data_IF_633828690533
#
_entry.id   IF_633828690533
#
_cell.length_a   1.000
_cell.length_b   1.000
_cell.length_c   1.000
_cell.angle_alpha   90.00
_cell.angle_beta   90.00
_cell.angle_gamma   90.00
#
_symmetry.space_group_name_H-M   'P 1'
#
loop_
_entity.id
_entity.type
_entity.pdbx_description
1 polymer ?
#
# COMPACT_ATOMS: atom_id res chain seq x y z
N UNK A 1 31.82 45.07 -8.79
CA UNK A 1 31.06 45.17 -7.41
C UNK A 1 30.10 44.27 -7.66
N UNK A 2 30.55 42.91 -6.94
CA UNK A 2 29.57 41.66 -6.99
C UNK A 2 28.29 42.26 -6.45
N UNK A 3 26.68 42.33 -7.41
CA UNK A 3 25.69 42.49 -6.74
C UNK A 3 25.07 41.63 -5.85
N UNK A 4 24.42 41.61 -4.80
CA UNK A 4 23.47 40.61 -4.09
C UNK A 4 22.94 39.99 -4.64
N UNK A 5 22.33 38.66 -4.70
CA UNK A 5 21.54 37.95 -5.32
C UNK A 5 21.61 36.03 -5.00
N UNK A 6 20.71 35.43 -5.77
CA UNK A 6 20.54 34.05 -5.07
C UNK A 6 21.70 33.52 -5.85
N UNK A 7 22.90 32.97 -5.00
CA UNK A 7 23.50 31.87 -5.53
C UNK A 7 23.76 30.30 -5.56
N UNK A 8 23.06 29.70 -6.35
CA UNK A 8 23.15 28.03 -6.03
C UNK A 8 24.32 27.28 -6.22
N UNK A 9 24.59 26.33 -5.37
CA UNK A 9 25.32 25.39 -5.14
C UNK A 9 24.98 23.49 -4.84
N UNK A 10 25.24 22.57 -5.23
CA UNK A 10 24.78 21.05 -4.36
C UNK A 10 26.02 21.12 -3.64
N UNK A 11 25.34 21.13 -2.37
CA UNK A 11 26.00 21.15 -0.95
C UNK A 11 26.42 19.19 -0.43
N UNK A 12 27.42 18.97 0.23
CA UNK A 12 27.99 17.85 0.75
C UNK A 12 27.97 18.00 2.31
N UNK A 13 27.55 16.88 3.14
CA UNK A 13 27.58 17.22 4.57
C UNK A 13 27.66 15.78 5.13
N UNK A 14 27.73 15.92 6.30
CA UNK A 14 27.62 14.41 7.40
C UNK A 14 26.95 15.03 9.00
N UNK A 15 26.08 13.77 9.37
CA UNK A 15 25.61 13.37 10.23
C UNK A 15 26.50 12.74 11.14
N UNK A 16 26.71 13.17 11.96
CA UNK A 16 27.01 12.05 13.23
C UNK A 16 26.26 11.37 13.80
N UNK A 17 26.58 10.28 13.98
CA UNK A 17 25.70 9.24 14.51
C UNK A 17 25.57 8.86 16.34
N UNK A 18 26.19 10.00 16.62
CA UNK A 18 27.38 9.60 18.23
C UNK A 18 28.52 9.94 18.06
N UNK A 19 29.24 11.35 18.30
CA UNK A 19 30.56 11.35 18.89
C UNK A 19 31.16 10.77 19.60
N UNK A 20 32.17 9.57 19.59
CA UNK A 20 32.82 9.28 20.58
C UNK A 20 33.34 10.24 21.60
N UNK A 21 32.64 10.16 22.95
CA UNK A 21 32.92 10.80 23.98
C UNK A 21 34.38 10.49 24.47
N UNK A 22 34.32 8.48 24.18
CA UNK A 22 35.21 8.16 25.53
C UNK A 22 36.13 7.28 24.50
N UNK A 23 36.11 6.91 23.35
CA UNK A 23 36.90 5.92 22.77
C UNK A 23 37.52 6.13 21.30
N UNK A 24 39.12 6.95 21.00
CA UNK A 24 39.35 7.50 20.23
C UNK A 24 39.35 6.00 18.67
N UNK A 25 39.29 4.92 19.21
CA UNK A 25 39.29 3.93 18.40
C UNK A 25 38.25 3.35 17.60
N UNK A 26 37.07 3.63 17.91
CA UNK A 26 35.95 3.26 17.72
C UNK A 26 35.65 4.73 16.31
N UNK A 27 35.81 3.68 15.02
CA UNK A 27 35.67 4.38 13.53
C UNK A 27 33.91 5.34 13.61
N UNK A 28 34.04 6.79 13.99
CA UNK A 28 33.11 8.02 13.82
C UNK A 28 32.16 6.99 12.79
N UNK A 29 30.72 6.60 13.34
CA UNK A 29 29.50 6.58 12.17
C UNK A 29 29.30 7.67 11.87
N UNK A 30 29.79 7.81 10.57
CA UNK A 30 29.12 9.41 10.05
C UNK A 30 27.59 8.93 8.71
N UNK A 31 26.67 9.39 8.40
CA UNK A 31 25.72 9.74 7.17
C UNK A 31 25.94 10.69 6.33
N UNK A 32 26.63 10.64 5.19
CA UNK A 32 26.59 11.50 3.77
C UNK A 32 25.23 11.83 3.22
N UNK A 33 25.15 12.94 3.15
CA UNK A 33 24.15 13.60 2.62
C UNK A 33 24.33 14.66 1.58
N UNK A 34 23.94 14.97 0.46
CA UNK A 34 24.12 15.73 -0.52
C UNK A 34 22.64 16.47 -0.84
N UNK A 35 22.37 18.09 -0.93
CA UNK A 35 21.10 18.79 -1.20
C UNK A 35 21.90 19.95 -2.42
N UNK A 36 21.05 20.28 -2.79
CA UNK A 36 20.76 21.97 -3.60
C UNK A 36 20.75 22.95 -2.30
N UNK A 37 21.38 24.08 -2.44
CA UNK A 37 21.32 25.18 -1.57
C UNK A 37 21.62 26.43 -2.27
N UNK A 38 20.16 27.24 -1.78
CA UNK A 38 20.25 28.64 -2.33
C UNK A 38 20.03 29.32 -1.43
N UNK A 39 21.13 30.80 -1.77
CA UNK A 39 21.65 31.50 -0.56
C UNK A 39 21.61 32.79 -1.46
N UNK A 40 21.03 33.85 -0.22
CA UNK A 40 21.14 35.47 -0.83
C UNK A 40 22.77 35.35 -0.72
N UNK A 41 23.58 36.16 -1.38
CA UNK A 41 25.07 36.88 -1.25
C UNK A 41 25.11 37.71 -2.18
N UNK A 42 26.32 37.59 -2.25
CA UNK A 42 27.02 38.75 -3.31
C UNK A 42 28.69 37.90 -3.49
N UNK A 43 28.85 36.61 -2.89
CA UNK A 43 29.91 36.06 -2.80
C UNK A 43 29.88 34.30 -2.89
N UNK A 44 31.23 33.43 -3.18
CA UNK A 44 30.97 32.09 -3.00
C UNK A 44 31.56 31.81 -1.45
N UNK A 45 32.72 32.91 -1.01
CA UNK A 45 32.18 32.59 0.39
C UNK A 45 31.34 32.54 1.26
N UNK A 46 30.33 33.75 1.08
CA UNK A 46 29.19 34.57 2.06
C UNK A 46 27.96 33.01 1.76
N UNK A 47 28.03 32.45 0.80
CA UNK A 47 27.11 30.92 0.18
C UNK A 47 28.02 30.22 1.21
N UNK A 48 29.60 29.81 1.26
CA UNK A 48 29.96 28.65 1.78
C UNK A 48 29.02 28.60 3.33
N UNK A 49 29.63 30.45 4.35
CA UNK A 49 29.72 30.59 5.58
C UNK A 49 28.07 30.49 5.87
N UNK A 50 27.28 30.53 5.06
CA UNK A 50 26.00 30.47 5.69
C UNK A 50 25.42 29.10 5.28
N UNK A 51 25.34 28.42 4.35
CA UNK A 51 25.46 26.85 4.66
C UNK A 51 25.88 26.39 5.70
N UNK A 52 27.28 26.50 5.78
CA UNK A 52 27.65 25.93 7.07
C UNK A 52 27.25 26.61 8.50
N UNK A 53 26.80 27.11 8.83
CA UNK A 53 26.62 27.75 9.66
C UNK A 53 24.54 27.38 9.85
N UNK A 54 24.07 27.41 8.62
CA UNK A 54 22.63 26.61 8.79
C UNK A 54 22.62 24.75 9.10
N UNK A 55 23.64 24.68 8.68
CA UNK A 55 23.96 22.74 8.55
C UNK A 55 24.35 22.74 10.34
N UNK A 56 25.60 23.30 10.71
CA UNK A 56 25.67 23.04 12.36
C UNK A 56 24.75 23.35 13.24
N UNK A 57 23.99 24.27 12.88
CA UNK A 57 22.71 24.39 13.66
C UNK A 57 21.93 23.44 13.72
N UNK A 58 21.66 22.54 12.98
CA UNK A 58 20.76 21.16 12.66
C UNK A 58 21.98 19.87 13.14
N UNK A 59 23.08 19.83 13.32
CA UNK A 59 23.92 19.08 13.99
C UNK A 59 24.78 18.14 12.60
N UNK A 60 24.68 19.00 11.47
CA UNK A 60 25.36 18.47 10.47
C UNK A 60 26.84 19.13 10.43
N UNK A 61 27.83 18.27 9.67
CA UNK A 61 28.99 18.99 9.21
C UNK A 61 29.14 19.20 7.98
N UNK A 62 29.54 20.50 7.39
CA UNK A 62 29.38 20.73 6.30
C UNK A 62 31.03 20.27 5.54
N UNK A 63 30.91 19.42 4.58
CA UNK A 63 32.01 18.70 3.81
C UNK A 63 32.91 19.41 2.73
N UNK A 64 32.01 19.43 1.64
CA UNK A 64 31.90 20.54 0.26
C UNK A 64 30.73 20.95 -0.24
N UNK A 65 30.95 21.84 -1.44
CA UNK A 65 30.18 22.08 -2.21
C UNK A 65 30.52 22.28 -3.82
N UNK A 66 29.86 21.86 -4.61
CA UNK A 66 30.32 22.05 -6.12
C UNK A 66 29.41 23.30 -6.83
N UNK A 67 29.90 23.63 -7.62
CA UNK A 67 29.34 24.43 -8.72
C UNK A 67 28.39 25.51 -8.63
N UNK A 68 28.95 26.24 -7.19
CA UNK A 68 28.83 27.60 -6.37
C UNK A 68 28.54 28.64 -7.20
N UNK A 69 27.31 28.90 -7.95
CA UNK A 69 27.51 30.26 -8.70
C UNK A 69 26.19 31.12 -8.65
N UNK A 70 26.19 32.29 -9.34
CA UNK A 70 24.90 32.81 -9.34
C UNK A 70 23.94 32.65 -9.85
N UNK A 71 23.06 31.99 -10.05
CA UNK A 71 21.90 31.30 -10.43
C UNK A 71 21.69 31.94 -11.69
N UNK A 72 22.05 32.68 -12.60
CA UNK A 72 22.21 33.15 -14.08
C UNK A 72 23.29 32.57 -14.81
N UNK A 73 24.55 32.33 -14.04
CA UNK A 73 25.54 31.67 -14.45
C UNK A 73 25.15 30.32 -14.33
N UNK A 74 24.69 29.72 -13.08
CA UNK A 74 24.38 28.33 -13.18
C UNK A 74 23.39 27.76 -14.01
N UNK A 75 22.61 28.07 -14.06
CA UNK A 75 21.48 27.93 -15.43
C UNK A 75 21.95 28.07 -16.57
N UNK A 76 22.94 28.84 -16.81
CA UNK A 76 23.89 28.93 -18.35
C UNK A 76 24.63 28.02 -18.87
N UNK A 77 25.04 27.55 -17.73
CA UNK A 77 25.78 26.29 -17.10
C UNK A 77 25.19 24.62 -17.47
N UNK A 78 24.38 24.64 -16.73
CA UNK A 78 23.84 23.56 -16.39
C UNK A 78 22.38 23.30 -17.47
N UNK A 79 21.86 24.01 -17.89
CA UNK A 79 20.51 24.17 -17.96
C UNK A 79 19.50 23.92 -16.90
N UNK A 80 18.30 23.70 -17.54
CA UNK A 80 17.32 23.69 -16.95
C UNK A 80 17.37 22.41 -15.46
N UNK A 81 16.76 22.66 -14.03
CA UNK A 81 16.89 21.95 -13.23
C UNK A 81 15.68 22.15 -12.01
N UNK A 82 14.64 21.24 -12.34
CA UNK A 82 13.68 21.71 -11.54
C UNK A 82 13.94 22.16 -9.81
N UNK A 83 14.36 21.54 -9.05
CA UNK A 83 14.89 22.08 -7.90
C UNK A 83 15.37 23.18 -7.87
N UNK A 84 16.52 23.45 -8.27
CA UNK A 84 17.44 24.69 -8.58
C UNK A 84 16.39 26.47 -8.69
N UNK A 85 15.49 25.94 -9.99
CA UNK A 85 14.25 26.73 -10.39
C UNK A 85 13.57 26.99 -8.95
N UNK A 86 12.86 25.84 -8.23
CA UNK A 86 11.57 26.35 -7.29
C UNK A 86 12.41 26.88 -6.12
N UNK A 87 14.14 26.27 -5.59
CA UNK A 87 14.50 26.79 -4.74
C UNK A 87 15.35 28.73 -4.85
N UNK A 88 15.81 28.66 -5.71
CA UNK A 88 16.30 30.02 -6.36
C UNK A 88 15.41 31.20 -5.83
N UNK A 89 13.95 31.25 -5.90
CA UNK A 89 13.10 32.56 -5.42
C UNK A 89 12.38 32.37 -4.12
N UNK A 90 13.27 31.59 -3.34
CA UNK A 90 12.79 31.94 -1.82
C UNK A 90 13.67 32.53 -1.17
N UNK A 91 15.05 32.66 -2.00
CA UNK A 91 15.92 33.64 -0.79
C UNK A 91 15.92 34.74 -1.52
N UNK A 92 15.76 35.59 -0.34
CA UNK A 92 16.54 36.58 -0.75
C UNK A 92 17.06 37.82 0.56
N UNK A 93 16.93 38.89 0.81
CA UNK A 93 17.29 39.81 2.18
C UNK A 93 17.22 39.65 2.97
N UNK A 94 15.69 39.10 3.29
CA UNK A 94 14.58 38.32 4.63
C UNK A 94 15.29 36.81 4.88
N UNK A 95 14.40 36.29 3.92
CA UNK A 95 14.97 34.99 3.97
C UNK A 95 16.58 34.14 3.22
N UNK A 96 17.71 34.49 3.96
CA UNK A 96 19.06 34.46 3.14
C UNK A 96 19.46 33.32 2.92
N UNK A 97 18.20 31.98 3.39
CA UNK A 97 19.19 30.08 2.57
C UNK A 97 17.82 29.63 2.48
N UNK A 98 17.90 28.45 2.12
CA UNK A 98 16.84 27.59 1.81
C UNK A 98 17.56 26.49 1.27
N UNK A 99 17.49 25.26 1.72
CA UNK A 99 17.82 23.88 1.37
C UNK A 99 16.64 22.87 0.72
N UNK A 100 17.34 22.68 -0.56
CA UNK A 100 16.49 21.54 -1.19
C UNK A 100 16.49 20.28 -0.20
N UNK A 101 15.87 19.20 -1.17
CA UNK A 101 15.86 17.85 -0.19
C UNK A 101 17.30 16.99 0.25
N UNK A 102 17.36 16.95 1.57
CA UNK A 102 18.51 15.95 1.46
C UNK A 102 18.87 14.73 1.23
N UNK A 103 18.98 14.39 0.30
CA UNK A 103 19.41 12.72 -0.01
C UNK A 103 20.74 12.07 0.45
N UNK A 104 20.60 11.23 1.19
CA UNK A 104 21.64 10.24 1.61
C UNK A 104 22.61 9.62 0.20
N UNK A 105 23.95 10.03 0.43
CA UNK A 105 24.67 9.56 -0.54
C UNK A 105 26.01 8.46 -0.57
N UNK A 106 26.17 7.62 -1.27
CA UNK A 106 27.57 6.67 -0.88
C UNK A 106 28.66 7.36 -0.80
N UNK A 107 29.59 6.77 -0.41
CA UNK A 107 31.20 7.33 0.14
C UNK A 107 31.93 7.50 -1.83
N UNK A 108 30.90 7.68 -2.86
CA UNK A 108 31.64 7.93 -4.33
C UNK A 108 30.70 9.18 -4.46
N UNK A 109 29.78 10.00 -3.43
CA UNK A 109 28.88 11.06 -3.45
C UNK A 109 27.87 11.06 -4.30
N UNK A 110 27.18 9.49 -4.94
CA UNK A 110 26.06 9.28 -5.63
C UNK A 110 24.90 9.44 -4.74
N UNK A 111 23.85 9.71 -4.84
CA UNK A 111 22.52 9.14 -4.54
C UNK A 111 22.55 7.57 -4.18
N UNK A 112 22.49 7.00 -2.80
CA UNK A 112 21.90 5.96 -2.34
C UNK A 112 20.17 5.38 -3.42
N UNK A 113 20.71 4.27 -3.96
CA UNK A 113 19.25 3.94 -4.23
C UNK A 113 18.11 3.83 -3.21
N UNK A 114 16.68 4.23 -3.53
CA UNK A 114 15.72 4.60 -2.43
C UNK A 114 15.35 2.78 -2.07
N UNK A 115 15.78 2.19 -1.09
CA UNK A 115 15.19 0.85 -0.55
C UNK A 115 13.47 1.30 -0.33
N UNK A 116 12.89 0.18 -1.04
CA UNK A 116 11.84 -0.32 -0.61
C UNK A 116 12.04 -0.99 1.42
N UNK A 117 10.92 -0.01 1.79
CA UNK A 117 10.93 -0.36 2.75
C UNK A 117 10.23 -1.70 3.29
N UNK A 118 9.46 -2.54 2.54
CA UNK A 118 8.90 -3.65 2.70
C UNK A 118 9.78 -4.42 1.29
N UNK A 119 10.38 -5.63 1.57
CA UNK A 119 11.01 -6.98 1.42
C UNK A 119 9.60 -7.74 0.96
N UNK A 120 9.12 -7.70 -0.44
CA UNK A 120 7.64 -8.72 -0.84
C UNK A 120 8.34 -9.56 -2.03
N UNK A 121 8.73 -10.73 -1.24
CA UNK A 121 8.76 -12.49 -2.23
C UNK A 121 7.19 -12.93 -2.68
N UNK A 122 7.16 -13.36 -3.77
CA UNK A 122 6.05 -14.73 -4.20
C UNK A 122 6.53 -15.40 -4.42
N UNK A 123 6.02 -16.73 -4.07
CA UNK A 123 6.36 -18.17 -3.74
C UNK A 123 5.59 -19.05 -4.33
N UNK A 124 5.72 -19.64 -5.25
CA UNK A 124 5.23 -20.61 -6.15
C UNK A 124 5.12 -21.89 -5.24
N UNK A 125 4.11 -22.45 -4.89
CA UNK A 125 3.65 -23.38 -3.79
C UNK A 125 2.90 -24.43 -4.89
N UNK A 126 3.94 -25.87 -5.01
CA UNK A 126 2.56 -26.93 -5.43
C UNK A 126 1.51 -26.87 -4.37
N UNK A 127 0.56 -27.30 -5.28
CA UNK A 127 -0.70 -28.19 -4.33
C UNK A 127 -0.25 -29.53 -3.93
N UNK A 128 -0.81 -29.85 -3.07
CA UNK A 128 -0.59 -30.95 -2.61
C UNK A 128 -1.02 -32.21 -3.51
N UNK A 129 0.00 -33.49 -4.17
CA UNK A 129 -0.47 -34.94 -4.97
C UNK A 129 -2.31 -34.81 -4.46
N UNK A 130 -2.74 -35.41 -5.36
CA UNK A 130 -4.14 -36.47 -4.68
C UNK A 130 -3.73 -37.23 -4.02
N UNK A 131 -4.47 -37.48 -2.57
CA UNK A 131 -4.24 -38.54 -2.06
C UNK A 131 -5.55 -39.09 -1.37
N UNK A 132 -5.91 -39.41 -1.86
CA UNK A 132 -7.69 -40.18 -2.04
C UNK A 132 -6.71 -41.90 -1.58
N UNK A 133 -5.86 -42.39 -2.51
CA UNK A 133 -5.07 -43.94 -2.13
C UNK A 133 -4.38 -43.92 -1.34
N UNK A 134 -3.99 -42.69 -0.39
CA UNK A 134 -3.13 -42.77 1.11
C UNK A 134 -3.77 -43.20 2.11
N UNK A 135 -3.43 -44.14 2.73
CA UNK A 135 -4.27 -43.88 4.60
C UNK A 135 -3.97 -43.00 4.93
N UNK A 136 -5.39 -42.87 5.70
CA UNK A 136 -5.51 -40.98 6.49
C UNK A 136 -4.24 -40.53 7.46
N UNK A 137 -3.20 -41.69 7.95
CA UNK A 137 -2.28 -41.64 9.03
C UNK A 137 -1.54 -41.16 7.85
N UNK A 138 -1.01 -41.17 6.67
CA UNK A 138 -0.43 -40.62 5.43
C UNK A 138 -0.62 -39.87 5.07
N UNK A 139 -1.75 -39.11 5.25
CA UNK A 139 -1.88 -37.95 4.52
C UNK A 139 -1.09 -36.57 4.88
N UNK A 140 -0.53 -36.04 3.67
CA UNK A 140 0.26 -34.56 4.26
C UNK A 140 -0.93 -33.55 4.53
N UNK A 141 -0.88 -33.01 5.72
CA UNK A 141 -2.00 -31.73 5.66
C UNK A 141 -1.53 -30.79 4.89
N UNK A 142 -0.17 -30.46 4.61
CA UNK A 142 0.56 -29.10 4.47
C UNK A 142 1.91 -29.43 3.43
N UNK A 143 1.67 -28.70 2.29
CA UNK A 143 2.88 -28.53 1.13
C UNK A 143 4.18 -28.61 1.60
N UNK A 144 5.33 -29.64 1.76
CA UNK A 144 6.39 -29.28 2.62
C UNK A 144 7.18 -27.98 2.49
N UNK A 145 7.16 -27.45 1.44
CA UNK A 145 7.56 -25.72 1.38
C UNK A 145 7.03 -24.86 1.63
N UNK A 146 5.68 -25.01 1.92
CA UNK A 146 4.42 -24.29 2.52
C UNK A 146 5.32 -24.62 3.85
N UNK A 147 5.06 -26.17 4.83
CA UNK A 147 5.72 -25.79 6.24
C UNK A 147 6.84 -24.92 6.18
N UNK A 148 7.86 -25.74 5.44
CA UNK A 148 9.28 -24.62 5.87
C UNK A 148 8.97 -23.41 5.73
N UNK A 149 8.30 -22.84 5.28
CA UNK A 149 8.09 -21.24 4.93
C UNK A 149 7.66 -20.55 6.21
N UNK A 150 6.39 -21.42 6.59
CA UNK A 150 5.47 -21.19 7.61
C UNK A 150 5.76 -21.44 9.29
N UNK A 151 6.87 -22.57 9.35
CA UNK A 151 7.17 -23.34 10.30
C UNK A 151 8.48 -23.28 10.85
N UNK A 152 9.40 -23.12 9.56
CA UNK A 152 10.79 -23.06 9.86
C UNK A 152 11.55 -21.97 10.11
N UNK A 153 12.83 -22.51 11.13
CA UNK A 153 13.35 -21.89 11.48
C UNK A 153 14.44 -20.88 11.51
N UNK A 154 14.90 -19.71 11.37
CA UNK A 154 16.01 -19.16 10.30
C UNK A 154 17.26 -19.85 10.97
N UNK A 155 18.18 -19.74 10.46
CA UNK A 155 19.34 -20.12 10.84
C UNK A 155 20.03 -18.79 11.32
N UNK A 156 20.78 -19.55 12.11
CA UNK A 156 22.04 -17.97 13.13
C UNK A 156 20.44 -16.89 14.00
N UNK A 157 19.58 -17.24 13.98
CA UNK A 157 19.03 -16.06 14.64
C UNK A 157 18.84 -16.75 15.98
N UNK A 158 18.83 -15.51 16.91
CA UNK A 158 18.81 -15.93 18.43
C UNK A 158 17.83 -16.83 19.24
N UNK A 159 16.48 -16.34 18.72
CA UNK A 159 15.53 -16.41 19.31
C UNK A 159 14.13 -16.69 17.89
N UNK A 160 13.75 -18.26 18.30
CA UNK A 160 12.66 -18.57 17.38
C UNK A 160 11.77 -17.49 17.03
N UNK A 161 11.23 -18.46 16.13
CA UNK A 161 10.04 -17.12 15.45
C UNK A 161 9.05 -17.92 15.97
N UNK A 162 7.85 -17.34 16.43
CA UNK A 162 6.19 -17.68 16.93
C UNK A 162 5.90 -17.56 15.70
N UNK A 163 4.34 -18.70 15.01
CA UNK A 163 3.80 -18.92 13.89
C UNK A 163 2.45 -18.65 14.58
N UNK A 164 1.22 -17.09 14.14
CA UNK A 164 0.50 -16.85 14.51
C UNK A 164 -0.40 -16.93 13.26
N UNK A 165 -1.68 -17.26 13.32
CA UNK A 165 -2.80 -16.58 12.14
C UNK A 165 -3.85 -15.66 12.53
N UNK A 166 -3.95 -15.12 11.67
CA UNK A 166 -5.02 -13.22 12.07
C UNK A 166 -6.26 -13.73 10.91
N UNK A 167 -7.15 -14.08 11.02
CA UNK A 167 -8.34 -14.48 10.37
C UNK A 167 -9.61 -13.76 10.94
N UNK A 168 -10.08 -13.50 9.50
CA UNK A 168 -11.43 -13.34 9.35
C UNK A 168 -12.43 -13.71 9.80
N UNK A 169 -13.69 -13.65 10.80
CA UNK A 169 -14.28 -14.75 11.00
C UNK A 169 -15.26 -14.87 10.51
N UNK A 170 -15.67 -13.50 9.70
CA UNK A 170 -16.93 -13.70 8.50
C UNK A 170 -16.76 -14.35 7.69
N UNK A 171 -15.57 -14.28 6.97
CA UNK A 171 -14.73 -15.54 5.78
C UNK A 171 -14.56 -16.44 6.13
N UNK A 172 -14.24 -17.08 7.41
CA UNK A 172 -13.96 -18.19 8.13
C UNK A 172 -15.68 -19.03 8.56
N UNK A 173 -16.26 -18.02 9.08
CA UNK A 173 -17.85 -18.66 8.55
C UNK A 173 -18.51 -19.06 7.53
N UNK A 174 -18.65 -18.21 6.45
CA UNK A 174 -18.52 -18.50 5.46
C UNK A 174 -18.00 -19.64 4.64
N UNK A 175 -17.13 -20.38 4.93
CA UNK A 175 -16.60 -21.66 4.74
C UNK A 175 -16.92 -22.73 5.40
N UNK A 176 -17.14 -22.36 6.70
CA UNK A 176 -17.84 -23.92 8.13
C UNK A 176 -19.63 -23.85 7.79
N UNK A 177 -20.35 -22.66 7.16
CA UNK A 177 -21.35 -22.65 7.39
C UNK A 177 -21.79 -22.03 8.98
N UNK A 178 -20.83 -22.09 10.10
CA UNK A 178 -21.50 -21.65 11.17
C UNK A 178 -20.03 -20.94 12.07
N UNK A 179 -20.38 -20.01 13.04
CA UNK A 179 -18.85 -19.27 13.67
C UNK A 179 -18.77 -20.64 14.86
N UNK A 180 -17.59 -20.93 14.53
CA UNK A 180 -16.53 -22.02 15.21
C UNK A 180 -15.32 -22.18 16.09
N UNK A 181 -14.97 -20.18 15.84
CA UNK A 181 -13.65 -20.41 16.56
C UNK A 181 -13.47 -20.30 17.64
N UNK A 182 -14.41 -20.58 18.88
CA UNK A 182 -14.69 -20.57 20.44
C UNK A 182 -14.39 -21.99 20.55
N UNK A 183 -14.60 -22.79 19.33
CA UNK A 183 -14.45 -24.36 19.97
C UNK A 183 -13.30 -25.30 19.51
N UNK A 184 -12.21 -24.23 18.81
CA UNK A 184 -10.89 -24.75 18.27
C UNK A 184 -10.04 -25.10 19.37
N UNK A 185 -9.28 -26.03 19.21
CA UNK A 185 -8.17 -27.02 19.96
C UNK A 185 -6.71 -25.85 19.91
N UNK A 186 -6.96 -24.83 19.76
CA UNK A 186 -5.82 -23.76 19.78
C UNK A 186 -6.23 -22.55 20.62
N UNK A 187 -4.91 -21.84 21.27
CA UNK A 187 -5.33 -20.69 21.56
C UNK A 187 -6.06 -19.71 20.93
N UNK A 188 -7.25 -18.72 21.28
CA UNK A 188 -7.62 -17.80 19.70
C UNK A 188 -8.10 -16.94 20.97
N UNK A 189 -7.97 -15.80 20.42
CA UNK A 189 -8.60 -14.47 20.89
C UNK A 189 -8.78 -13.50 19.20
N UNK A 190 -9.64 -12.90 20.15
CA UNK A 190 -10.96 -11.53 19.44
C UNK A 190 -10.00 -10.53 19.49
N UNK A 191 -9.38 -9.64 18.52
CA UNK A 191 -9.17 -8.20 18.83
C UNK A 191 -10.12 -7.12 19.20
N UNK A 192 -11.31 -7.29 18.75
CA UNK A 192 -12.48 -6.57 19.09
C UNK A 192 -12.25 -6.57 21.18
N UNK A 193 -12.46 -5.51 21.44
CA UNK A 193 -12.67 -5.12 22.98
C UNK A 193 -14.05 -4.91 23.83
N UNK A 194 -14.47 -5.12 24.45
CA UNK A 194 -15.53 -5.06 25.64
C UNK A 194 -16.74 -5.40 24.68
N UNK A 195 -18.32 -4.64 25.01
CA UNK A 195 -19.40 -5.09 24.26
C UNK A 195 -19.80 -5.04 22.79
N UNK A 196 -18.64 -4.27 21.99
CA UNK A 196 -18.36 -4.48 20.92
C UNK A 196 -18.07 -6.11 20.42
N UNK A 197 -17.46 -6.91 21.24
CA UNK A 197 -16.18 -7.76 21.09
C UNK A 197 -17.93 -9.14 20.79
N UNK A 198 -18.38 -8.87 21.36
CA UNK A 198 -19.38 -9.95 21.70
C UNK A 198 -20.75 -9.26 20.77
N UNK A 199 -21.35 -8.59 20.39
CA UNK A 199 -22.16 -8.16 18.87
C UNK A 199 -21.47 -8.22 17.75
N UNK A 200 -20.12 -8.08 17.81
CA UNK A 200 -19.60 -8.30 16.45
C UNK A 200 -18.58 -9.47 16.19
N UNK A 201 -18.57 -10.80 17.90
CA UNK A 201 -17.87 -11.81 17.30
C UNK A 201 -17.53 -11.96 16.43
N UNK A 202 -18.80 -12.61 15.38
CA UNK A 202 -18.94 -13.55 14.14
C UNK A 202 -18.02 -12.40 12.94
N UNK A 203 -18.03 -11.47 13.14
CA UNK A 203 -17.07 -10.30 12.07
C UNK A 203 -16.25 -9.99 12.45
N UNK A 204 -15.42 -9.92 13.57
CA UNK A 204 -14.51 -9.36 14.12
C UNK A 204 -13.28 -10.33 13.72
N UNK A 205 -12.30 -9.95 13.33
CA UNK A 205 -10.63 -10.55 13.37
C UNK A 205 -10.25 -11.35 14.54
N UNK A 206 -9.50 -12.81 14.51
CA UNK A 206 -9.34 -13.51 15.56
C UNK A 206 -7.59 -14.00 15.17
N UNK A 207 -6.85 -13.47 16.34
CA UNK A 207 -5.61 -13.98 16.64
C UNK A 207 -5.47 -15.49 16.70
N UNK A 208 -5.11 -16.38 16.31
CA UNK A 208 -4.94 -17.95 16.72
C UNK A 208 -3.23 -18.16 16.42
N UNK A 209 -3.42 -19.10 17.58
CA UNK A 209 -2.03 -19.78 17.92
C UNK A 209 -1.59 -21.08 17.08
N UNK A 210 -0.72 -20.50 15.92
CA UNK A 210 -0.25 -22.06 15.20
C UNK A 210 1.11 -22.67 15.48
N UNK A 211 1.38 -22.32 16.60
CA UNK A 211 2.86 -23.20 17.64
C UNK A 211 2.13 -24.66 17.31
N UNK A 212 3.42 -25.71 16.72
CA UNK A 212 3.30 -26.74 16.39
C UNK A 212 3.52 -27.62 17.85
N UNK A 213 3.39 -28.55 18.24
CA UNK A 213 3.18 -29.16 18.93
C UNK A 213 4.58 -29.94 19.35
N UNK A 214 5.91 -30.57 19.63
CA UNK A 214 7.09 -31.08 19.69
C UNK A 214 6.58 -32.38 19.11
N UNK A 215 7.74 -32.66 18.22
CA UNK A 215 7.20 -33.54 17.34
C UNK A 215 6.44 -33.85 16.20
N UNK A 216 5.30 -32.98 16.18
CA UNK A 216 4.68 -32.84 14.83
C UNK A 216 5.06 -33.09 13.44
N UNK A 217 6.21 -32.58 13.15
CA UNK A 217 6.57 -32.56 11.78
C UNK A 217 7.21 -33.54 11.64
N UNK A 218 7.20 -35.00 12.43
CA UNK A 218 7.60 -36.04 12.77
C UNK A 218 6.08 -37.16 12.86
N UNK A 219 5.29 -36.90 13.65
CA UNK A 219 3.72 -38.03 13.71
C UNK A 219 2.78 -36.58 13.37
N UNK A 220 1.86 -36.71 12.07
CA UNK A 220 0.85 -35.68 11.76
C UNK A 220 -0.13 -36.60 12.78
N UNK A 221 -0.06 -36.86 13.65
CA UNK A 221 -1.79 -37.32 14.83
C UNK A 221 -1.04 -36.11 15.59
N UNK A 222 -0.10 -35.39 16.22
CA UNK A 222 -0.18 -34.35 17.06
C UNK A 222 -0.50 -33.26 16.60
N UNK A 223 -0.32 -32.90 15.34
CA UNK A 223 -0.93 -31.74 14.35
C UNK A 223 -2.36 -31.56 14.69
N UNK A 224 -2.52 -30.47 15.53
CA UNK A 224 -4.20 -30.07 16.10
C UNK A 224 -4.72 -30.03 14.42
N UNK A 225 -6.37 -30.35 15.31
CA UNK A 225 -7.31 -30.33 14.27
C UNK A 225 -7.99 -29.10 13.40
N UNK A 226 -7.46 -27.99 14.25
CA UNK A 226 -7.71 -26.65 13.41
C UNK A 226 -6.46 -26.24 12.48
N UNK A 227 -5.16 -26.91 12.04
CA UNK A 227 -4.34 -26.84 11.17
C UNK A 227 -4.89 -27.24 10.49
N UNK A 228 -5.04 -28.37 10.19
CA UNK A 228 -5.95 -29.96 9.35
C UNK A 228 -6.56 -29.41 8.10
N UNK A 229 -8.07 -28.65 9.05
CA UNK A 229 -8.80 -27.88 8.35
C UNK A 229 -8.15 -26.42 7.77
N UNK A 230 -7.19 -25.52 8.39
CA UNK A 230 -7.06 -24.29 8.10
C UNK A 230 -6.11 -24.59 6.38
N UNK A 231 -5.67 -25.40 6.38
CA UNK A 231 -5.08 -26.15 4.81
C UNK A 231 -5.62 -26.67 4.20
N UNK A 232 -6.51 -27.19 4.44
CA UNK A 232 -7.60 -27.90 3.30
C UNK A 232 -8.66 -27.34 3.19
N UNK A 233 -8.98 -26.57 3.89
CA UNK A 233 -10.70 -25.29 3.50
C UNK A 233 -9.92 -24.08 3.69
N UNK A 234 -9.33 -23.37 4.28
CA UNK A 234 -9.32 -22.04 4.54
C UNK A 234 -8.07 -21.55 3.78
N UNK A 235 -6.60 -21.85 3.52
CA UNK A 235 -6.20 -21.35 3.43
C UNK A 235 -6.17 -20.90 1.50
N UNK A 236 -6.72 -21.13 0.55
CA UNK A 236 -6.51 -21.28 -0.82
C UNK A 236 -7.52 -20.04 -0.99
N UNK A 237 -8.36 -20.03 0.10
CA UNK A 237 -10.13 -19.26 -0.31
C UNK A 237 -9.10 -17.94 0.56
N UNK A 238 -8.27 -17.51 0.95
CA UNK A 238 -7.40 -15.87 1.85
C UNK A 238 -8.35 -15.52 2.69
N UNK A 239 -8.76 -16.57 3.63
CA UNK A 239 -9.36 -16.05 5.16
C UNK A 239 -8.85 -15.36 5.92
N UNK A 240 -7.34 -14.81 5.72
CA UNK A 240 -6.58 -14.34 7.11
C UNK A 240 -4.75 -14.17 6.09
N UNK A 241 -4.90 -14.01 7.04
CA UNK A 241 -2.67 -14.08 7.08
C UNK A 241 -1.90 -14.62 8.15
N UNK A 242 -1.13 -15.57 7.99
CA UNK A 242 -0.29 -15.62 8.70
C UNK A 242 1.16 -14.76 9.37
N UNK A 243 1.03 -14.49 10.51
CA UNK A 243 2.22 -13.58 11.19
C UNK A 243 3.12 -14.63 11.94
N UNK A 244 4.49 -14.18 11.38
CA UNK A 244 5.88 -14.96 12.04
C UNK A 244 6.60 -13.90 12.85
N UNK A 245 6.67 -14.16 14.41
CA UNK A 245 7.81 -12.95 14.61
C UNK A 245 8.38 -13.94 16.11
N UNK A 246 9.26 -12.85 16.82
CA UNK A 246 9.59 -13.62 18.07
C UNK A 246 8.92 -12.92 18.73
N UNK A 247 7.89 -12.19 18.93
CA UNK A 247 6.98 -11.66 19.53
C UNK A 247 5.75 -12.49 20.16
N UNK A 248 5.77 -12.23 22.01
CA UNK A 248 4.60 -13.62 22.23
C UNK A 248 3.13 -13.34 21.71
N UNK A 249 2.29 -14.12 21.67
CA UNK A 249 1.06 -14.24 21.78
C UNK A 249 0.59 -12.81 22.23
N UNK A 250 0.07 -12.57 23.29
CA UNK A 250 -0.48 -11.33 23.88
C UNK A 250 0.10 -10.00 23.47
N UNK A 251 1.91 -10.03 23.13
CA UNK A 251 2.20 -8.78 22.35
C UNK A 251 1.88 -8.53 20.78
N UNK A 252 1.99 -9.80 20.22
CA UNK A 252 1.35 -9.49 18.84
C UNK A 252 -0.01 -9.45 18.92
N UNK A 253 -0.80 -10.07 19.63
CA UNK A 253 -2.20 -9.21 19.74
C UNK A 253 -2.57 -7.88 19.95
N UNK A 254 -1.88 -7.48 20.56
CA UNK A 254 -1.70 -5.75 20.99
C UNK A 254 -1.00 -5.05 20.13
N UNK A 255 -0.49 -5.65 19.13
CA UNK A 255 0.01 -4.88 17.94
C UNK A 255 -0.39 -4.99 17.01
N UNK A 256 -1.65 -6.01 16.82
CA UNK A 256 -2.40 -6.06 15.91
C UNK A 256 -3.67 -5.33 15.58
N UNK A 257 -4.23 -5.34 17.33
CA UNK A 257 -5.43 -4.14 18.24
C UNK A 257 -4.97 -2.72 17.64
N UNK A 258 -3.77 -2.52 18.54
CA UNK A 258 -3.36 -0.66 17.33
C UNK A 258 -3.55 -0.39 16.35
N UNK A 259 -3.39 -1.25 15.39
CA UNK A 259 -3.49 -1.28 14.02
C UNK A 259 -5.05 -1.33 13.79
N UNK A 260 -5.59 -1.80 14.46
CA UNK A 260 -7.05 -1.69 13.91
C UNK A 260 -7.77 -0.60 13.59
N UNK A 261 -7.71 0.68 13.82
CA UNK A 261 -8.49 2.20 14.09
C UNK A 261 -7.09 3.03 13.74
N UNK A 262 -7.33 3.77 12.32
CA UNK A 262 -5.77 4.46 12.07
C UNK A 262 -6.52 5.86 11.80
N UNK A 263 -5.74 6.41 12.11
CA UNK A 263 -6.13 8.14 11.60
C UNK A 263 -5.72 8.51 10.29
N UNK A 264 -6.53 9.26 9.85
CA UNK A 264 -6.58 9.92 8.89
C UNK A 264 -5.41 11.03 8.34
N UNK A 265 -4.51 11.38 7.77
CA UNK A 265 -3.48 12.62 7.80
C UNK A 265 -4.27 13.64 7.66
N UNK A 266 -4.59 15.14 8.08
CA UNK A 266 -4.64 16.32 8.00
C UNK A 266 -6.41 16.04 8.42
N UNK A 267 -7.20 14.56 8.69
CA UNK A 267 -8.49 14.98 9.71
C UNK A 267 -8.91 14.40 10.74
N UNK A 268 -9.52 15.01 11.36
CA UNK A 268 -9.94 14.21 12.69
C UNK A 268 -10.94 13.02 12.77
N UNK A 269 -11.31 12.13 11.45
CA UNK A 269 -11.53 10.99 12.21
C UNK A 269 -10.71 10.05 11.56
N UNK A 270 -11.11 8.63 12.22
CA UNK A 270 -10.15 7.64 12.03
C UNK A 270 -11.25 6.59 11.58
N UNK A 271 -10.08 5.92 10.57
CA UNK A 271 -10.99 4.33 9.22
C UNK A 271 -10.54 3.15 10.29
N UNK A 272 -11.28 2.01 10.00
CA UNK A 272 -10.89 1.10 10.64
C UNK A 272 -10.18 0.59 9.21
N UNK A 273 -8.99 -0.17 9.57
CA UNK A 273 -7.82 -0.82 8.28
C UNK A 273 -7.98 -2.15 8.42
N UNK A 274 -8.34 -2.52 7.52
CA UNK A 274 -8.84 -4.48 7.27
C UNK A 274 -7.35 -5.10 6.86
N UNK A 275 -6.56 -4.61 7.60
CA UNK A 275 -5.43 -5.45 7.12
C UNK A 275 -4.92 -6.67 7.60
N UNK A 276 -5.55 -7.25 8.17
CA UNK A 276 -5.60 -9.31 7.88
C UNK A 276 -6.56 -9.43 6.53
N UNK A 277 -6.43 -8.59 5.89
CA UNK A 277 -7.43 -9.21 4.73
C UNK A 277 -6.17 -9.41 3.62
N UNK A 278 -5.80 -10.65 2.70
CA UNK A 278 -4.65 -10.52 1.81
C UNK A 278 -5.13 -9.49 0.46
N UNK A 279 -5.90 -9.07 0.11
CA UNK A 279 -6.05 -7.98 -0.30
C UNK A 279 -5.97 -6.98 -0.29
N UNK A 280 -6.12 -6.40 1.28
CA UNK A 280 -5.40 -4.88 1.71
C UNK A 280 -4.50 -4.96 1.57
N UNK A 281 -3.36 -6.10 2.18
CA UNK A 281 -2.00 -6.32 2.00
C UNK A 281 -1.47 -5.74 0.70
N UNK A 282 -1.87 -6.40 -0.03
CA UNK A 282 -1.37 -6.32 -1.65
C UNK A 282 -1.82 -4.72 -2.06
N UNK A 283 -2.75 -3.80 -1.58
CA UNK A 283 -2.75 -2.79 -2.23
C UNK A 283 -1.84 -1.54 -1.15
N UNK A 284 -1.99 -2.22 0.16
CA UNK A 284 -1.12 -1.51 1.16
C UNK A 284 0.51 -1.78 1.21
N UNK A 285 0.59 -2.43 1.01
CA UNK A 285 1.87 -2.96 1.23
C UNK A 285 3.41 -2.38 0.06
N UNK A 286 2.90 -2.33 -0.80
CA UNK A 286 3.76 -1.42 -2.24
C UNK A 286 3.71 -0.25 -2.22
N UNK A 287 2.68 0.58 -1.24
CA UNK A 287 2.96 1.77 -1.28
C UNK A 287 2.67 2.37 0.32
N UNK A 288 3.74 1.55 1.64
CA UNK A 288 4.05 1.96 2.54
C UNK A 288 4.78 2.85 2.42
N UNK A 289 5.18 4.05 3.17
CA UNK A 289 6.82 4.64 3.10
C UNK A 289 7.52 3.92 4.85
N UNK A 290 8.63 4.44 4.79
CA UNK A 290 9.24 4.19 5.67
C UNK A 290 9.27 3.44 7.32
N UNK A 291 8.44 5.07 7.95
CA UNK A 291 7.98 4.97 8.83
C UNK A 291 7.24 3.86 9.17
N UNK A 292 6.01 3.79 8.43
CA UNK A 292 4.52 3.28 8.32
C UNK A 292 4.47 1.80 8.34
N UNK A 293 5.66 1.43 7.41
CA UNK A 293 6.43 0.24 6.70
C UNK A 293 6.99 -0.46 8.17
N UNK A 294 7.88 0.09 8.97
CA UNK A 294 8.28 -0.16 10.34
C UNK A 294 7.29 -0.35 11.53
N UNK A 295 6.21 0.67 11.48
CA UNK A 295 4.86 0.62 12.31
C UNK A 295 4.27 -0.82 12.59
N UNK A 296 3.82 -0.87 11.20
CA UNK A 296 3.04 -1.85 10.59
C UNK A 296 3.75 -3.25 11.13
N UNK A 297 4.70 -3.58 10.38
CA UNK A 297 5.63 -4.79 10.43
C UNK A 297 6.62 -5.20 11.63
N UNK A 298 7.13 -3.73 12.54
CA UNK A 298 7.49 -4.41 13.77
C UNK A 298 8.29 -5.41 13.77
N UNK A 299 9.31 -6.09 13.00
CA UNK A 299 9.79 -7.49 13.28
C UNK A 299 9.08 -8.77 12.91
N UNK A 300 7.84 -8.18 12.19
CA UNK A 300 6.90 -9.58 11.93
C UNK A 300 7.08 -9.79 10.52
N UNK A 301 6.87 -11.26 9.82
CA UNK A 301 6.67 -11.37 8.56
C UNK A 301 4.97 -11.79 8.28
N UNK A 302 4.36 -11.03 7.42
CA UNK A 302 3.46 -11.83 7.23
C UNK A 302 3.24 -12.32 5.72
N UNK A 303 2.92 -13.51 5.95
CA UNK A 303 2.57 -14.60 5.03
C UNK A 303 1.28 -15.13 4.57
N UNK A 304 0.94 -14.45 3.10
CA UNK A 304 -0.68 -15.25 2.85
C UNK A 304 -1.03 -15.64 1.38
N UNK A 305 -1.61 -16.50 1.28
CA UNK A 305 -2.21 -16.65 -0.41
C UNK A 305 -2.59 -15.69 -1.10
N UNK A 306 -2.20 -15.76 -2.55
CA UNK A 306 -2.75 -14.90 -3.18
C UNK A 306 -2.87 -15.26 -4.46
N UNK A 307 -3.86 -14.93 -5.20
CA UNK A 307 -4.02 -15.67 -6.91
C UNK A 307 -3.10 -16.67 -7.04
N UNK A 308 -2.97 -17.75 -6.36
CA UNK A 308 -2.59 -18.87 -6.57
C UNK A 308 -1.29 -19.04 -6.00
N UNK A 309 -0.45 -17.54 -5.77
CA UNK A 309 0.89 -17.64 -4.79
C UNK A 309 0.88 -17.36 -3.76
N UNK A 310 1.73 -18.00 -2.93
CA UNK A 310 2.16 -17.51 -1.43
C UNK A 310 3.10 -16.04 -1.56
N UNK A 311 2.00 -15.24 -1.12
CA UNK A 311 3.12 -14.17 -0.57
C UNK A 311 3.78 -14.16 0.88
N UNK A 312 4.87 -13.67 0.36
CA UNK A 312 6.04 -13.54 1.91
C UNK A 312 6.59 -11.64 2.06
N UNK A 313 5.91 -11.23 3.02
CA UNK A 313 6.04 -9.84 2.96
C UNK A 313 6.77 -9.30 4.68
N UNK A 314 8.15 -8.82 4.46
CA UNK A 314 8.75 -8.67 5.88
C UNK A 314 9.67 -7.04 5.59
N UNK A 315 9.70 -6.50 6.35
CA UNK A 315 10.38 -5.64 6.53
C UNK A 315 11.86 -5.50 5.94
N UNK A 316 11.84 -4.67 5.11
CA UNK A 316 13.52 -4.98 4.18
C UNK A 316 14.67 -4.93 5.29
N UNK A 317 15.33 -6.21 5.13
CA UNK A 317 16.70 -6.00 6.40
C UNK A 317 17.99 -4.95 5.71
N UNK A 318 17.62 -4.19 4.81
CA UNK A 318 18.46 -3.27 4.10
C UNK A 318 17.96 -1.87 4.75
N UNK A 319 16.93 -1.57 5.26
CA UNK A 319 16.50 -0.65 5.58
C UNK A 319 16.94 0.02 6.93
N UNK A 320 17.68 0.57 7.01
CA UNK A 320 18.18 1.94 7.95
C UNK A 320 17.02 2.55 8.66
N UNK A 321 16.68 2.43 10.25
CA UNK A 321 15.81 3.21 10.81
C UNK A 321 16.63 4.27 11.15
N UNK A 322 15.74 5.51 11.35
CA UNK A 322 16.40 6.43 12.04
C UNK A 322 15.86 6.33 13.54
N UNK A 323 16.00 7.04 14.82
CA UNK A 323 15.23 6.88 15.96
C UNK A 323 14.69 7.07 15.97
N UNK A 324 14.07 8.84 15.15
CA UNK A 324 12.66 9.37 14.87
C UNK A 324 11.57 8.71 14.18
N UNK A 325 11.84 7.33 13.84
CA UNK A 325 10.79 7.14 12.77
C UNK A 325 10.01 6.33 13.77
N UNK A 326 10.57 5.52 15.11
CA UNK A 326 10.23 4.63 16.02
C UNK A 326 9.10 5.27 16.82
N UNK A 327 9.08 6.92 17.20
CA UNK A 327 7.90 7.70 17.58
C UNK A 327 6.73 8.18 17.21
N UNK A 328 6.77 7.93 15.60
CA UNK A 328 5.77 8.01 14.77
C UNK A 328 4.52 7.67 14.92
N UNK A 329 3.13 7.98 14.81
CA UNK A 329 2.34 6.83 14.76
C UNK A 329 1.88 6.51 13.06
N UNK A 330 1.47 5.44 12.98
CA UNK A 330 1.18 5.05 12.31
C UNK A 330 -0.52 6.08 11.52
N UNK A 331 -0.36 6.43 10.12
CA UNK A 331 -1.15 7.77 9.73
C UNK A 331 -2.12 7.31 8.48
N UNK A 332 -3.43 7.34 8.12
CA UNK A 332 -3.32 7.13 6.39
C UNK A 332 -3.41 8.45 5.76
N UNK A 333 -1.68 8.37 4.94
CA UNK A 333 -1.45 9.04 4.03
C UNK A 333 -2.50 9.70 2.60
N UNK A 334 -2.37 10.04 1.79
CA UNK A 334 -2.97 10.44 0.81
C UNK A 334 -2.33 9.35 -0.14
N UNK A 335 -1.32 9.07 -0.73
CA UNK A 335 -1.21 7.87 -0.96
C UNK A 335 -1.51 6.14 -0.73
N UNK A 336 -1.95 6.11 0.09
CA UNK A 336 -2.32 4.99 0.76
C UNK A 336 -4.04 4.78 0.32
N UNK A 337 -4.36 6.17 0.45
CA UNK A 337 -5.90 6.46 0.05
C UNK A 337 -5.95 6.47 -1.05
N UNK A 338 -5.28 6.81 -2.02
CA UNK A 338 -5.41 6.56 -3.60
C UNK A 338 -5.38 4.75 -3.67
N UNK A 339 -4.18 4.34 -3.55
CA UNK A 339 -4.01 3.09 -3.75
C UNK A 339 -5.63 2.39 -3.36
N UNK A 340 -6.19 2.37 -2.19
CA UNK A 340 -7.50 1.93 -1.83
C UNK A 340 -8.77 2.37 -2.63
N UNK A 341 -8.59 3.30 -3.28
CA UNK A 341 -9.64 3.79 -3.81
C UNK A 341 -9.08 3.27 -5.36
N UNK A 342 -8.45 3.07 -6.49
CA UNK A 342 -7.89 2.04 -6.78
C UNK A 342 -8.35 0.81 -6.59
N UNK A 343 -8.24 0.38 -5.52
CA UNK A 343 -9.03 -1.17 -5.24
C UNK A 343 -10.54 -0.76 -5.23
N UNK A 344 -10.69 -0.17 -4.67
CA UNK A 344 -12.74 -0.16 -4.82
C UNK A 344 -12.42 0.13 -6.03
N UNK A 345 -12.20 0.96 -6.81
CA UNK A 345 -12.90 1.44 -8.66
C UNK A 345 -12.47 -0.11 -9.07
N UNK A 346 -11.60 -0.85 -9.36
CA UNK A 346 -11.33 -2.11 -9.64
C UNK A 346 -12.76 -3.15 -9.47
N UNK A 347 -12.39 -3.30 -8.14
CA UNK A 347 -14.14 -4.53 -8.12
C UNK A 347 -14.91 -3.24 -8.47
N UNK A 348 -15.20 -2.61 -8.17
CA UNK A 348 -16.17 -1.94 -8.84
C UNK A 348 -16.53 -2.17 -10.48
N UNK A 349 -15.88 -1.59 -11.03
CA UNK A 349 -15.31 -2.01 -12.76
C UNK A 349 -15.85 -3.54 -12.87
N UNK A 350 -14.62 -4.40 -11.94
CA UNK A 350 -15.17 -6.06 -12.43
C UNK A 350 -16.67 -6.79 -11.94
N UNK A 351 -17.24 -5.50 -11.16
CA UNK A 351 -18.72 -6.10 -10.89
C UNK A 351 -19.49 -5.67 -12.05
N UNK A 352 -19.73 -4.41 -12.51
CA UNK A 352 -20.32 -3.93 -13.58
C UNK A 352 -20.09 -4.59 -14.99
N UNK A 353 -18.49 -4.89 -15.33
CA UNK A 353 -18.22 -5.89 -16.37
C UNK A 353 -19.24 -7.52 -16.42
N UNK A 354 -18.80 -7.80 -15.25
CA UNK A 354 -19.39 -9.31 -14.82
C UNK A 354 -20.97 -8.80 -15.16
N UNK A 355 -21.73 -8.22 -15.17
CA UNK A 355 -23.30 -7.76 -15.03
C UNK A 355 -23.37 -7.39 -16.71
N UNK A 356 -22.62 -6.86 -17.59
CA UNK A 356 -22.80 -6.35 -18.44
C UNK A 356 -22.62 -7.35 -19.06
N UNK A 357 -21.65 -8.37 -18.75
CA UNK A 357 -21.18 -9.63 -19.76
C UNK A 357 -22.78 -10.87 -19.78
N UNK A 358 -22.74 -10.90 -18.44
CA UNK A 358 -24.29 -11.15 -18.29
C UNK A 358 -25.33 -11.06 -19.27
N UNK A 359 -25.72 -9.27 -18.80
CA UNK A 359 -26.94 -9.42 -19.82
C UNK A 359 -26.84 -8.94 -21.68
N UNK A 360 -25.69 -8.86 -22.17
CA UNK A 360 -25.67 -8.47 -23.41
C UNK A 360 -25.27 -10.22 -24.49
N UNK A 361 -26.26 -10.00 -25.32
CA UNK A 361 -26.30 -11.44 -25.91
C UNK A 361 -25.16 -11.71 -27.06
N UNK A 362 -24.98 -12.56 -26.65
CA UNK A 362 -23.61 -13.59 -27.77
C UNK A 362 -22.33 -12.80 -27.25
N UNK A 363 -21.79 -13.15 -26.06
CA UNK A 363 -19.93 -12.41 -25.72
C UNK A 363 -19.36 -13.53 -26.21
N UNK A 364 -18.75 -12.51 -27.37
CA UNK A 364 -17.79 -13.13 -28.15
C UNK A 364 -16.24 -11.95 -27.54
N UNK A 365 -15.11 -12.02 -28.01
CA UNK A 365 -13.92 -12.15 -27.65
C UNK A 365 -13.86 -10.10 -27.80
N UNK A 366 -14.52 -9.15 -29.38
CA UNK A 366 -14.87 -8.04 -29.33
C UNK A 366 -15.67 -7.68 -28.87
N UNK A 367 -16.92 -8.33 -27.67
CA UNK A 367 -17.63 -7.71 -27.21
C UNK A 367 -17.26 -7.81 -25.39
N UNK A 368 -16.27 -8.57 -25.13
CA UNK A 368 -15.65 -8.35 -23.81
C UNK A 368 -14.80 -7.13 -23.82
N UNK A 369 -13.55 -7.00 -24.75
CA UNK A 369 -12.93 -5.93 -24.76
C UNK A 369 -13.36 -5.05 -25.05
N UNK A 370 -14.78 -4.72 -25.62
CA UNK A 370 -15.13 -3.20 -25.44
C UNK A 370 -15.77 -3.15 -24.03
N UNK A 371 -16.05 -4.29 -23.59
CA UNK A 371 -16.82 -3.89 -22.21
C UNK A 371 -15.84 -3.43 -21.29
N UNK A 372 -14.14 -3.97 -20.89
CA UNK A 372 -13.51 -3.66 -20.80
C UNK A 372 -12.61 -2.22 -20.53
N UNK A 373 -13.10 -1.81 -21.65
CA UNK A 373 -12.30 -0.72 -22.30
C UNK A 373 -13.66 0.02 -21.73
N UNK A 374 -14.95 0.28 -21.81
CA UNK A 374 -15.74 1.10 -21.69
C UNK A 374 -16.16 1.71 -20.24
N UNK A 375 -15.75 0.15 -19.31
CA UNK A 375 -16.30 0.25 -18.14
C UNK A 375 -15.72 1.46 -17.21
N UNK A 376 -14.09 1.33 -17.43
CA UNK A 376 -13.32 2.40 -16.40
C UNK A 376 -13.43 3.37 -17.01
N UNK A 377 -13.78 4.14 -18.42
CA UNK A 377 -14.08 5.06 -18.91
C UNK A 377 -15.28 5.52 -18.14
N UNK A 378 -16.03 5.15 -18.45
CA UNK A 378 -17.65 5.58 -17.85
C UNK A 378 -17.28 6.41 -16.54
N UNK A 379 -16.61 5.07 -15.34
CA UNK A 379 -16.16 5.42 -14.26
C UNK A 379 -15.31 6.76 -13.75
N UNK A 380 -14.54 7.23 -15.05
CA UNK A 380 -13.94 8.20 -15.05
C UNK A 380 -14.71 9.15 -15.21
N UNK A 381 -15.34 9.42 -16.48
CA UNK A 381 -16.25 10.38 -17.02
C UNK A 381 -17.25 10.68 -15.61
N UNK A 382 -18.36 9.63 -14.88
CA UNK A 382 -19.01 10.35 -14.40
C UNK A 382 -18.74 10.65 -12.66
N UNK A 383 -17.11 10.75 -12.44
CA UNK A 383 -16.49 11.05 -11.95
C UNK A 383 -16.51 12.79 -11.59
N UNK A 384 -15.61 12.93 -12.59
CA UNK A 384 -15.33 14.24 -13.37
C UNK A 384 -16.44 15.07 -13.13
N UNK A 385 -17.23 14.56 -13.30
CA UNK A 385 -19.24 15.32 -13.60
C UNK A 385 -19.65 15.03 -12.38
N UNK A 386 -19.19 14.23 -11.08
CA UNK A 386 -19.80 14.61 -10.02
C UNK A 386 -19.50 15.03 -9.00
N UNK A 387 -17.60 15.49 -9.31
CA UNK A 387 -17.04 16.61 -8.25
C UNK A 387 -16.57 15.79 -7.27
N UNK A 388 -16.47 14.52 -7.78
CA UNK A 388 -15.60 13.49 -6.79
C UNK A 388 -16.91 12.95 -5.75
N UNK A 389 -18.26 13.01 -5.75
CA UNK A 389 -19.27 12.47 -5.02
C UNK A 389 -19.43 10.69 -5.42
N UNK A 390 -19.41 9.85 -4.49
CA UNK A 390 -19.48 8.56 -5.09
C UNK A 390 -20.28 7.91 -6.10
N UNK A 391 -19.85 6.96 -7.03
CA UNK A 391 -20.66 6.60 -8.43
C UNK A 391 -21.32 5.85 -8.09
N UNK A 392 -22.91 5.86 -8.43
CA UNK A 392 -23.81 4.64 -8.11
C UNK A 392 -23.53 3.55 -9.03
N UNK A 393 -23.80 2.33 -8.63
CA UNK A 393 -23.66 1.22 -9.73
C UNK A 393 -24.43 1.06 -10.51
N UNK A 394 -25.75 1.31 -10.62
CA UNK A 394 -26.54 1.78 -11.56
C UNK A 394 -26.88 2.92 -12.42
N UNK A 395 -26.34 3.85 -11.93
CA UNK A 395 -25.81 4.55 -12.72
C UNK A 395 -24.93 4.54 -13.77
N UNK A 396 -23.16 4.17 -13.18
CA UNK A 396 -22.60 3.57 -13.97
C UNK A 396 -22.82 2.11 -14.95
N UNK A 397 -23.41 1.63 -14.62
CA UNK A 397 -23.68 0.42 -15.45
C UNK A 397 -24.77 0.86 -16.45
N UNK A 398 -25.49 1.38 -16.41
CA UNK A 398 -26.66 2.22 -17.13
C UNK A 398 -26.11 2.74 -18.48
N UNK A 399 -24.89 3.73 -17.97
CA UNK A 399 -24.42 4.55 -18.85
C UNK A 399 -23.49 3.55 -19.68
N UNK A 400 -22.50 2.63 -19.31
CA UNK A 400 -21.85 1.93 -20.04
C UNK A 400 -22.89 1.17 -20.66
N UNK A 401 -23.61 0.47 -20.37
CA UNK A 401 -24.75 0.03 -21.03
C UNK A 401 -24.86 0.47 -22.82
N UNK A 402 -25.68 2.04 -22.05
CA UNK A 402 -26.12 3.01 -23.49
C UNK A 402 -24.31 3.29 -24.54
N UNK A 403 -23.54 3.10 -24.28
CA UNK A 403 -22.40 3.90 -24.75
C UNK A 403 -21.91 2.35 -25.53
N UNK A 404 -22.17 1.06 -25.02
CA UNK A 404 -21.80 0.00 -25.77
C UNK A 404 -22.82 0.03 -27.10
N UNK A 405 -24.45 0.07 -26.61
CA UNK A 405 -24.83 -0.11 -27.52
C UNK A 405 -25.13 1.00 -28.61
N UNK A 406 -24.86 2.13 -28.57
CA UNK A 406 -24.62 3.14 -29.81
C UNK A 406 -23.61 2.84 -29.83
N UNK A 407 -22.44 2.45 -29.85
CA UNK A 407 -21.11 2.12 -30.36
C UNK A 407 -20.52 3.54 -30.91
N UNK A 408 -20.08 3.90 -31.92
CA UNK A 408 -19.70 4.98 -32.60
C UNK A 408 -20.48 6.26 -32.13
N UNK A 409 -21.95 5.91 -32.45
CA UNK A 409 -23.01 7.09 -32.02
C UNK A 409 -22.79 7.64 -30.44
N UNK A 410 -22.21 6.66 -29.46
CA UNK A 410 -22.36 6.92 -28.13
C UNK A 410 -21.18 8.21 -27.71
N UNK A 411 -20.31 9.04 -28.56
CA UNK A 411 -19.69 10.09 -28.71
C UNK A 411 -20.82 11.14 -28.40
N UNK A 412 -21.38 11.38 -29.32
CA UNK A 412 -22.66 12.68 -29.43
C UNK A 412 -23.42 12.39 -28.53
N UNK A 413 -23.46 11.39 -27.63
CA UNK A 413 -24.53 10.85 -26.19
C UNK A 413 -23.95 11.89 -25.64
N UNK A 414 -22.18 11.83 -24.98
CA UNK A 414 -21.33 11.68 -24.07
C UNK A 414 -20.70 13.52 -24.15
N UNK A 415 -21.60 13.77 -25.33
CA UNK A 415 -20.84 15.27 -25.25
C UNK A 415 -22.16 16.15 -25.83
N UNK A 416 -23.40 14.97 -25.55
CA UNK A 416 -25.01 16.05 -25.50
C UNK A 416 -24.34 17.14 -24.13
N UNK A 417 -25.50 18.07 -24.90
CA UNK A 417 -25.80 19.28 -23.55
C UNK A 417 -26.32 18.41 -22.62
N UNK A 418 -27.04 17.57 -22.47
CA UNK A 418 -27.97 16.80 -21.62
C UNK A 418 -26.56 16.34 -20.44
N UNK A 419 -25.72 15.69 -20.57
CA UNK A 419 -24.76 15.04 -20.15
C UNK A 419 -23.85 15.65 -19.39
N UNK A 420 -23.52 17.14 -20.08
CA UNK A 420 -22.90 17.99 -19.70
C UNK A 420 -23.23 19.29 -18.49
N UNK A 421 -24.88 19.58 -18.08
CA UNK A 421 -25.18 20.18 -17.63
C UNK A 421 -25.19 20.05 -16.10
N UNK A 422 -23.92 20.73 -15.40
CA UNK A 422 -23.61 21.03 -14.44
C UNK A 422 -24.57 20.64 -12.84
N UNK A 423 -25.85 21.44 -13.53
CA UNK A 423 -26.88 21.52 -11.93
C UNK A 423 -28.13 20.90 -12.04
N UNK A 424 -27.70 19.59 -13.01
CA UNK A 424 -28.25 17.98 -12.96
C UNK A 424 -27.71 17.39 -12.25
N UNK A 425 -27.98 16.50 -11.44
CA UNK A 425 -27.53 15.35 -10.85
C UNK A 425 -26.70 14.22 -12.06
N UNK A 426 -25.53 13.77 -12.21
CA UNK A 426 -25.28 12.86 -13.26
C UNK A 426 -26.22 11.38 -13.31
N UNK A 427 -27.39 11.16 -11.98
CA UNK A 427 -27.75 10.10 -12.01
C UNK A 427 -29.20 10.55 -13.07
N UNK A 428 -29.53 11.38 -12.87
CA UNK A 428 -30.78 11.88 -13.67
C UNK A 428 -30.60 12.33 -15.04
N UNK A 429 -29.17 12.81 -15.31
CA UNK A 429 -29.09 12.93 -16.69
C UNK A 429 -29.05 11.73 -17.17
N UNK A 430 -28.84 10.79 -16.60
CA UNK A 430 -28.40 8.78 -16.90
C UNK A 430 -29.61 8.63 -17.72
N UNK A 431 -30.23 9.05 -16.78
CA UNK A 431 -31.80 8.19 -16.46
C UNK A 431 -32.79 8.71 -17.76
N UNK A 432 -32.14 9.92 -18.19
CA UNK A 432 -32.92 10.52 -19.08
C UNK A 432 -32.47 10.49 -20.67
N UNK A 433 -31.09 9.59 -20.64
CA UNK A 433 -30.30 9.06 -21.71
C UNK A 433 -31.08 7.75 -22.15
N UNK A 434 -31.11 7.18 -21.52
CA UNK A 434 -31.73 6.18 -21.56
C UNK A 434 -33.10 6.32 -21.79
N UNK A 435 -34.07 6.74 -21.16
CA UNK A 435 -35.70 7.05 -21.52
C UNK A 435 -35.14 7.89 -23.12
N UNK A 436 -34.61 8.70 -23.48
CA UNK A 436 -34.54 8.79 -24.89
C UNK A 436 -33.83 8.19 -26.08
N UNK A 437 -33.12 7.21 -25.49
CA UNK A 437 -32.95 6.33 -26.59
C UNK A 437 -33.38 5.50 -26.57
N UNK A 438 -34.41 4.43 -25.26
CA UNK A 438 -35.92 3.98 -25.54
C UNK A 438 -36.66 4.10 -26.24
N UNK A 439 -37.07 5.55 -26.22
CA UNK A 439 -38.32 6.47 -27.10
C UNK A 439 -38.04 6.05 -28.69
N UNK A 440 -36.23 6.51 -28.84
CA UNK A 440 -36.44 6.92 -30.34
C UNK A 440 -36.31 5.23 -30.59
N UNK A 441 -35.50 3.87 -29.58
CA UNK A 441 -35.63 2.51 -30.57
C UNK A 441 -37.22 2.15 -30.74
N UNK A 442 -38.11 2.14 -30.46
CA UNK A 442 -39.53 2.59 -30.24
C UNK A 442 -40.05 2.84 -31.40
N UNK A 443 -39.77 4.24 -31.57
CA UNK A 443 -40.11 4.94 -33.09
C UNK A 443 -39.73 4.25 -33.68
N UNK A 444 -38.22 4.05 -34.18
CA UNK A 444 -37.71 3.05 -35.50
C UNK A 444 -38.02 1.65 -35.52
N UNK A 445 -38.66 0.85 -34.22
CA UNK A 445 -39.68 -0.04 -34.23
C UNK A 445 -40.57 -0.55 -34.96
N UNK A 446 -41.45 0.93 -34.50
CA UNK A 446 -43.09 1.42 -34.99
C UNK A 446 -42.77 1.64 -36.69
N UNK A 447 -42.06 2.32 -36.91
CA UNK A 447 -41.89 2.96 -38.42
C UNK A 447 -41.30 1.12 -39.13
N UNK A 448 -40.91 0.66 -38.56
CA UNK A 448 -40.43 -0.42 -39.86
C UNK A 448 -41.66 -2.03 -39.61
N UNK A 449 -42.26 -1.87 -39.13
CA UNK A 449 -43.69 -2.64 -38.78
C UNK A 449 -44.67 -2.25 -39.52
#
# INVERSE_FOLDING_TARGET
>A
MSEYGPWVGRCYFREWLGRPKDDPFVESRFKDYACFAAVWTDSQAGFLDSVTCHLEAQGYVFTWAEDVLPIIAWMTRHGYHAEVESLSPRVNAEHRIELGAMIRTGEDGQPLPEVDPVLITRHQVPELPDQADAPFWERAWIAPELEALLFGQPEGREASLNTYFLVDAALSKNIVGTFDLEAVDVPVQCLFEGEGSEAQKASAPYLIDLALPQGAGQDADLVPRFHKDLFARHWAQETGIVIRTAATFDATWRHCQAHLKVPVEGESRQLFLRYWHPETLDTLLPVLERGDAYQLLRGMQLIYPREGEVVHAQLNPELELDASVEDQPFTLKGAYREAFQRLVDRRFIAEIEKKLLSALPHTDQEVRQRVTDTVPSMLRYIRERSGGAPVAFGTCFELSLLVLLLGPAAQDLLEAPLLNERLVPVEQRVALAREWYLETLTYHMEKRA
#
